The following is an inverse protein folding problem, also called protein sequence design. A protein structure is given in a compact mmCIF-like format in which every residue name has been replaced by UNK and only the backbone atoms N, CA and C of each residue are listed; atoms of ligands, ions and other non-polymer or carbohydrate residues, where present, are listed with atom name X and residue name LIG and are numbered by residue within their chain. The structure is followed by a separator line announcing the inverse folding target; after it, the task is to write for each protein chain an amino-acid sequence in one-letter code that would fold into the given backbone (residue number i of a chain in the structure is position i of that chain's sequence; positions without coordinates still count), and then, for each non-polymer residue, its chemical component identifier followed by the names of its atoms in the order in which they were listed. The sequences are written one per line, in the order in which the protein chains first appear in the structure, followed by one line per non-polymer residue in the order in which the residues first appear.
data_IF_375774066285
#
_entry.id   IF_375774066285
#
_cell.length_a   1.000
_cell.length_b   1.000
_cell.length_c   1.000
_cell.angle_alpha   90.00
_cell.angle_beta   90.00
_cell.angle_gamma   90.00
#
_symmetry.space_group_name_H-M   'P 1'
#
loop_
_entity.id
_entity.type
_entity.pdbx_description
1 polymer ?
#
# COMPACT_ATOMS: atom_id res chain seq x y z
N UNK A 1 -6.98 -25.45 20.08
CA UNK A 1 -6.19 -24.60 18.92
C UNK A 1 -5.13 -25.44 18.19
N UNK A 2 -5.66 -25.78 17.07
CA UNK A 2 -4.85 -26.78 16.94
C UNK A 2 -3.97 -25.95 15.66
N UNK A 3 -2.68 -26.47 15.65
CA UNK A 3 -0.92 -26.18 14.45
C UNK A 3 -1.37 -26.74 13.56
N UNK A 4 -0.58 -26.54 12.42
CA UNK A 4 -0.59 -27.04 11.34
C UNK A 4 1.04 -27.08 11.24
N UNK A 5 2.08 -28.59 10.66
CA UNK A 5 2.68 -28.05 10.08
C UNK A 5 2.50 -27.55 8.79
N UNK A 6 3.68 -27.27 8.02
CA UNK A 6 4.16 -26.73 7.07
C UNK A 6 3.52 -27.82 5.77
N UNK A 7 2.71 -27.42 4.87
CA UNK A 7 1.76 -28.47 3.81
C UNK A 7 0.77 -28.72 4.07
N UNK A 8 -0.03 -29.22 5.43
CA UNK A 8 -0.77 -29.43 5.86
C UNK A 8 -2.56 -28.38 6.13
N UNK A 9 -3.27 -29.36 6.34
CA UNK A 9 -4.36 -28.60 5.80
C UNK A 9 -5.86 -28.51 6.94
N UNK A 10 -6.64 -28.38 7.57
CA UNK A 10 -7.68 -28.79 7.80
C UNK A 10 -8.97 -27.69 7.50
N UNK A 11 -10.19 -28.56 7.63
CA UNK A 11 -11.77 -27.98 7.80
C UNK A 11 -11.47 -26.64 8.79
N UNK A 12 -11.99 -25.74 8.16
CA UNK A 12 -12.68 -24.45 8.77
C UNK A 12 -14.21 -23.94 8.63
N UNK A 13 -15.00 -23.54 9.43
CA UNK A 13 -16.18 -23.50 9.82
C UNK A 13 -16.04 -21.95 9.00
N UNK A 14 -16.94 -21.76 8.01
CA UNK A 14 -17.05 -20.59 6.87
C UNK A 14 -18.35 -19.85 7.64
N UNK A 15 -18.83 -20.39 8.73
CA UNK A 15 -20.39 -19.63 8.97
C UNK A 15 -19.84 -18.37 9.96
N UNK A 16 -20.14 -17.15 9.32
CA UNK A 16 -19.58 -15.60 10.12
C UNK A 16 -18.39 -15.49 9.52
N UNK A 17 -17.94 -14.59 9.64
CA UNK A 17 -16.46 -13.85 10.63
C UNK A 17 -15.33 -14.57 10.44
N UNK A 18 -14.74 -14.96 10.11
CA UNK A 18 -13.34 -15.55 10.29
C UNK A 18 -12.11 -14.61 10.58
N UNK A 19 -11.63 -14.74 11.49
CA UNK A 19 -10.50 -13.28 11.69
C UNK A 19 -9.20 -14.31 11.76
N UNK A 20 -8.62 -13.75 10.52
CA UNK A 20 -7.08 -14.16 10.33
C UNK A 20 -5.89 -13.03 11.29
N UNK A 21 -5.36 -13.61 12.11
CA UNK A 21 -4.06 -12.93 12.86
C UNK A 21 -3.08 -13.83 12.25
N UNK A 22 -1.79 -12.52 11.82
CA UNK A 22 -0.50 -12.72 12.35
C UNK A 22 -0.08 -11.80 12.93
N UNK A 23 1.16 -12.34 14.05
CA UNK A 23 1.64 -12.02 15.04
C UNK A 23 3.66 -12.37 14.53
N UNK A 24 4.24 -11.26 14.51
CA UNK A 24 5.35 -11.48 14.54
C UNK A 24 6.41 -11.22 15.38
N UNK A 25 7.64 -11.41 15.64
CA UNK A 25 8.44 -10.69 16.43
C UNK A 25 9.02 -9.28 16.33
N UNK A 26 9.75 -8.55 17.02
CA UNK A 26 9.99 -6.96 16.72
C UNK A 26 11.13 -7.26 15.96
N UNK A 27 11.01 -6.42 14.68
CA UNK A 27 11.52 -6.19 13.31
C UNK A 27 12.34 -5.37 12.60
N UNK A 28 13.22 -5.03 12.56
CA UNK A 28 13.94 -3.26 12.12
C UNK A 28 13.08 -3.29 10.71
N UNK A 29 12.77 -3.98 10.34
CA UNK A 29 11.65 -3.77 8.69
C UNK A 29 10.12 -3.53 9.01
N UNK A 30 9.47 -2.73 8.34
CA UNK A 30 8.16 -2.84 8.69
C UNK A 30 7.68 -4.43 7.80
N UNK A 31 6.66 -5.19 8.20
CA UNK A 31 5.93 -6.15 7.43
C UNK A 31 5.28 -5.60 6.76
N UNK A 32 4.63 -5.53 5.52
CA UNK A 32 3.47 -5.66 4.76
C UNK A 32 2.64 -6.94 4.70
N UNK A 33 1.60 -6.69 5.06
CA UNK A 33 0.62 -8.07 5.34
C UNK A 33 -0.71 -8.11 3.69
N UNK A 34 -0.69 -9.08 3.56
CA UNK A 34 -1.19 -9.29 2.03
C UNK A 34 -2.51 -9.97 2.18
N UNK A 35 -3.32 -10.09 1.03
CA UNK A 35 -4.21 -11.15 0.97
C UNK A 35 -4.79 -11.14 -0.51
N UNK A 36 -4.59 -12.25 -1.30
CA UNK A 36 -5.07 -12.06 -2.27
C UNK A 36 -6.22 -13.07 -2.54
N UNK A 37 -7.05 -12.45 -3.11
CA UNK A 37 -8.57 -13.16 -4.19
C UNK A 37 -8.39 -13.65 -5.15
N UNK A 38 -7.95 -15.31 -5.18
CA UNK A 38 -7.34 -15.92 -6.31
C UNK A 38 -8.50 -16.50 -7.00
N UNK A 39 -9.01 -16.88 -7.84
CA UNK A 39 -9.83 -17.60 -8.66
C UNK A 39 -8.97 -18.76 -9.60
N UNK A 40 -9.82 -19.47 -10.30
CA UNK A 40 -9.55 -20.86 -10.69
C UNK A 40 -8.14 -20.89 -11.77
N UNK A 41 -8.17 -20.22 -12.39
CA UNK A 41 -6.79 -19.63 -13.47
C UNK A 41 -5.32 -19.36 -11.83
N UNK A 42 -6.06 -19.48 -10.92
CA UNK A 42 -4.63 -18.97 -10.06
C UNK A 42 -4.10 -17.81 -10.09
N UNK A 43 -5.09 -16.52 -10.37
CA UNK A 43 -4.92 -14.96 -10.77
C UNK A 43 -6.05 -14.50 -9.79
N UNK A 44 -5.60 -13.13 -9.53
CA UNK A 44 -6.79 -12.38 -8.84
C UNK A 44 -7.85 -12.07 -10.66
N UNK A 45 -9.33 -12.15 -10.05
CA UNK A 45 -10.18 -12.01 -11.07
C UNK A 45 -10.53 -10.10 -11.58
N UNK A 46 -9.07 -9.21 -10.42
CA UNK A 46 -9.62 -7.68 -11.00
C UNK A 46 -8.33 -7.37 -9.22
N UNK A 47 -7.82 -6.19 -9.30
CA UNK A 47 -6.91 -5.25 -8.41
C UNK A 47 -7.79 -5.72 -7.66
N UNK A 48 -8.80 -5.11 -7.56
CA UNK A 48 -10.05 -4.76 -5.90
C UNK A 48 -9.99 -6.12 -5.61
N UNK A 49 -9.18 -7.39 -5.38
CA UNK A 49 -9.22 -8.62 -5.10
C UNK A 49 -7.52 -8.85 -4.40
N UNK A 50 -7.14 -7.58 -4.59
CA UNK A 50 -5.84 -7.65 -3.93
C UNK A 50 -5.68 -6.66 -2.66
N UNK A 51 -5.84 -7.40 -1.19
CA UNK A 51 -6.02 -6.31 -0.12
C UNK A 51 -4.57 -6.59 0.58
N UNK A 52 -4.27 -5.09 0.83
CA UNK A 52 -2.97 -4.94 1.74
C UNK A 52 -2.66 -3.37 1.96
N UNK A 53 -2.00 -2.44 2.40
CA UNK A 53 -1.50 -1.32 3.24
C UNK A 53 -2.44 -0.53 2.39
N UNK A 54 -2.60 -0.06 1.02
CA UNK A 54 -3.32 1.18 0.33
C UNK A 54 -4.47 0.38 -0.25
N UNK A 55 -4.92 -0.67 -0.11
CA UNK A 55 -6.75 -1.12 -0.53
C UNK A 55 -6.60 -2.35 0.79
N UNK A 56 -7.20 -1.80 1.82
CA UNK A 56 -7.28 -2.55 2.99
C UNK A 56 -9.04 -3.19 2.95
N UNK A 57 -9.35 -2.86 1.61
CA UNK A 57 -10.77 -4.15 1.18
C UNK A 57 -11.07 -4.22 0.12
N UNK A 58 -11.47 -5.31 0.23
CA UNK A 58 -12.32 -6.10 -1.08
C UNK A 58 -13.43 -5.82 -1.50
N UNK A 59 -13.54 -5.66 -2.35
CA UNK A 59 -15.48 -5.54 -2.86
C UNK A 59 -16.46 -6.02 -1.96
N UNK A 60 -17.33 -5.22 -1.83
CA UNK A 60 -18.16 -5.37 -0.86
C UNK A 60 -18.11 -5.68 0.81
N UNK A 61 -16.83 -5.81 0.98
CA UNK A 61 -16.06 -6.04 2.34
C UNK A 61 -15.81 -6.82 3.12
N UNK A 62 -15.85 -8.19 1.93
CA UNK A 62 -15.67 -9.73 2.27
C UNK A 62 -14.40 -9.55 2.58
N UNK A 63 -13.41 -9.03 2.60
CA UNK A 63 -12.00 -8.87 3.10
C UNK A 63 -11.41 -8.16 3.73
N UNK A 64 -11.25 -7.88 4.71
CA UNK A 64 -11.09 -6.13 5.31
C UNK A 64 -9.43 -6.45 6.31
N UNK A 65 -8.52 -5.84 5.69
CA UNK A 65 -7.34 -5.51 6.41
C UNK A 65 -7.22 -4.04 7.41
N UNK A 66 -6.74 -4.49 8.55
CA UNK A 66 -6.36 -3.68 9.58
C UNK A 66 -5.07 -3.62 9.32
N UNK A 67 -5.13 -1.80 10.01
CA UNK A 67 -3.90 -0.97 9.56
C UNK A 67 -2.76 -2.32 10.68
N UNK A 68 -1.65 -2.71 10.24
CA UNK A 68 -0.57 -3.64 11.24
C UNK A 68 -0.14 -2.46 12.72
N UNK A 69 -0.37 -2.59 13.56
CA UNK A 69 0.36 -2.18 14.97
C UNK A 69 1.05 -3.06 15.80
N UNK A 70 1.90 -2.99 16.34
CA UNK A 70 2.68 -3.43 17.61
C UNK A 70 3.05 -4.76 17.10
N UNK A 71 3.81 -5.40 16.17
CA UNK A 71 4.03 -6.52 15.19
C UNK A 71 2.95 -7.66 14.87
N UNK A 72 1.22 -6.75 15.23
CA UNK A 72 0.10 -7.84 14.64
C UNK A 72 -0.15 -6.53 13.54
N UNK A 73 -1.16 -7.69 12.86
CA UNK A 73 -2.20 -7.61 11.74
C UNK A 73 -3.28 -8.70 11.91
N UNK A 74 -4.11 -7.87 11.28
CA UNK A 74 -5.83 -8.84 11.43
C UNK A 74 -6.12 -8.40 9.82
N UNK A 75 -6.72 -9.76 9.33
CA UNK A 75 -7.69 -9.91 8.64
C UNK A 75 -8.99 -9.94 8.86
N UNK A 76 -9.97 -9.16 8.39
CA UNK A 76 -11.56 -10.39 8.75
C UNK A 76 -11.85 -10.79 7.71
N UNK A 77 -12.62 -12.24 6.98
CA UNK A 77 -12.82 -12.84 6.03
C UNK A 77 -14.10 -13.03 6.37
N UNK A 78 -15.02 -13.01 5.05
CA UNK A 78 -16.51 -13.60 5.13
C UNK A 78 -16.72 -14.62 4.14
N UNK A 79 -16.20 -15.73 4.08
CA UNK A 79 -16.01 -16.83 3.00
C UNK A 79 -17.34 -17.50 2.40
N UNK A 80 -18.56 -16.62 2.99
CA UNK A 80 -19.50 -17.34 2.11
C UNK A 80 -20.21 -16.29 1.51
N UNK A 81 -20.09 -15.33 1.96
CA UNK A 81 -19.91 -13.70 1.19
C UNK A 81 -18.65 -13.72 -0.42
N UNK A 82 -17.82 -14.15 -0.39
CA UNK A 82 -17.39 -14.42 -1.81
C UNK A 82 -17.75 -15.24 -2.71
N UNK A 83 -17.69 -14.43 -3.92
CA UNK A 83 -18.23 -15.02 -5.28
C UNK A 83 -17.69 -15.89 -5.57
N UNK A 84 -18.83 -16.70 -6.55
CA UNK A 84 -18.10 -18.22 -6.59
C UNK A 84 -16.66 -18.45 -7.74
N UNK A 85 -16.69 -16.71 -8.08
CA UNK A 85 -15.48 -16.97 -9.01
C UNK A 85 -13.91 -16.99 -8.22
N UNK A 86 -14.03 -16.73 -6.88
CA UNK A 86 -13.35 -17.04 -5.80
C UNK A 86 -12.78 -18.30 -5.59
N UNK A 87 -11.61 -18.79 -5.51
CA UNK A 87 -11.54 -20.39 -5.35
C UNK A 87 -10.73 -20.34 -3.86
N UNK A 88 -9.80 -19.27 -3.73
CA UNK A 88 -8.95 -19.34 -2.55
C UNK A 88 -8.31 -17.72 -1.91
N UNK A 89 -8.41 -17.64 -0.75
CA UNK A 89 -7.64 -16.44 -0.07
C UNK A 89 -6.25 -16.99 -0.02
N UNK A 90 -5.73 -16.10 -0.77
CA UNK A 90 -3.58 -16.53 -0.20
C UNK A 90 -3.37 -15.03 0.87
N UNK A 91 -3.22 -15.32 1.87
CA UNK A 91 -2.46 -14.44 2.89
C UNK A 91 -1.13 -14.83 3.28
N UNK A 92 -0.26 -13.29 2.30
CA UNK A 92 1.14 -13.16 2.66
C UNK A 92 1.53 -12.20 3.20
N UNK A 93 2.98 -11.78 3.50
CA UNK A 93 3.67 -10.89 4.16
C UNK A 93 4.90 -10.98 3.66
N UNK A 94 5.76 -9.18 2.97
CA UNK A 94 6.50 -9.04 2.55
C UNK A 94 7.47 -7.71 3.37
N UNK A 95 8.99 -8.21 3.06
CA UNK A 95 9.61 -7.10 3.84
C UNK A 95 10.01 -6.07 3.09
N UNK A 96 10.37 -4.62 3.18
CA UNK A 96 11.00 -3.85 2.62
C UNK A 96 12.65 -3.96 2.03
N UNK A 97 12.47 -4.44 3.34
CA UNK A 97 14.54 -4.63 3.43
C UNK A 97 14.65 -6.21 4.46
N UNK A 98 15.69 -6.84 4.49
CA UNK A 98 15.99 -8.19 5.40
C UNK A 98 15.37 -9.62 4.51
N UNK A 99 14.95 -10.06 5.77
CA UNK A 99 14.48 -11.60 4.91
C UNK A 99 13.64 -11.92 6.03
N UNK A 100 12.99 -13.05 5.87
CA UNK A 100 12.42 -13.84 6.34
C UNK A 100 13.12 -15.41 7.60
N UNK A 101 13.97 -15.13 7.44
CA UNK A 101 14.86 -15.72 8.26
C UNK A 101 15.27 -14.96 9.63
N UNK A 102 15.13 -14.02 9.71
CA UNK A 102 14.91 -13.10 10.56
C UNK A 102 13.79 -13.10 11.60
N UNK A 103 12.51 -13.75 10.89
CA UNK A 103 11.15 -13.52 11.55
C UNK A 103 10.63 -15.09 11.81
N UNK A 104 11.84 -16.07 12.16
CA UNK A 104 11.26 -17.53 13.00
C UNK A 104 10.30 -17.10 13.71
N UNK A 105 9.00 -17.92 13.89
CA UNK A 105 8.40 -17.47 14.92
C UNK A 105 7.28 -16.57 15.18
N UNK A 106 6.89 -16.26 13.46
CA UNK A 106 6.03 -15.70 12.93
C UNK A 106 4.69 -16.60 12.86
N UNK A 107 3.79 -16.25 13.20
CA UNK A 107 2.60 -17.02 13.53
C UNK A 107 1.10 -16.53 13.06
N UNK A 108 0.65 -17.42 11.87
CA UNK A 108 -0.90 -16.60 11.52
C UNK A 108 -1.94 -17.70 12.20
N UNK A 109 -2.89 -17.08 12.89
CA UNK A 109 -4.11 -18.20 13.55
C UNK A 109 -4.94 -17.44 12.93
N UNK A 110 -5.97 -18.36 12.44
CA UNK A 110 -6.93 -18.04 11.96
C UNK A 110 -8.12 -18.65 13.35
N UNK A 111 -9.27 -17.82 13.18
CA UNK A 111 -10.29 -18.26 14.11
C UNK A 111 -11.41 -17.81 13.52
N UNK A 112 -12.27 -18.89 13.23
CA UNK A 112 -13.34 -18.66 12.83
C UNK A 112 -14.91 -18.47 13.90
N UNK A 113 -15.79 -18.08 13.57
CA UNK A 113 -17.16 -17.39 14.63
C UNK A 113 -17.35 -18.93 15.42
N UNK A 114 -17.40 -20.05 15.10
CA UNK A 114 -17.75 -21.34 15.40
C UNK A 114 -16.74 -22.47 15.06
N UNK A 115 -16.47 -23.21 15.72
CA UNK A 115 -15.45 -24.18 15.51
C UNK A 115 -14.03 -23.95 16.56
N UNK A 116 -13.05 -24.95 16.28
CA UNK A 116 -11.40 -25.14 16.49
C UNK A 116 -10.93 -23.89 15.72
N UNK A 117 -10.35 -22.69 16.71
CA UNK A 117 -8.51 -21.85 15.72
C UNK A 117 -7.51 -23.09 15.03
N UNK A 118 -7.04 -22.21 13.94
CA UNK A 118 -5.90 -22.82 13.03
C UNK A 118 -5.02 -22.04 13.13
N UNK A 119 -3.31 -22.69 13.59
CA UNK A 119 -2.45 -22.07 13.66
C UNK A 119 -1.56 -22.17 12.38
N UNK A 120 -0.14 -21.75 11.91
CA UNK A 120 0.78 -22.05 11.56
C UNK A 120 1.66 -20.96 11.90
N UNK A 121 2.59 -21.67 12.45
CA UNK A 121 3.67 -20.85 12.82
C UNK A 121 5.08 -20.98 12.27
N UNK A 122 5.90 -20.44 11.71
CA UNK A 122 6.89 -20.17 11.10
C UNK A 122 8.39 -20.70 11.51
N UNK A 123 8.71 -22.10 11.09
CA UNK A 123 9.48 -22.74 12.01
C UNK A 123 10.71 -22.64 10.67
N UNK A 124 10.70 -22.23 9.94
CA UNK A 124 11.90 -22.02 8.53
C UNK A 124 12.22 -21.16 7.83
N UNK A 125 12.69 -20.21 6.98
CA UNK A 125 12.63 -19.77 6.15
C UNK A 125 14.26 -19.14 5.41
N UNK A 126 14.68 -19.15 4.97
CA UNK A 126 15.78 -18.56 3.83
C UNK A 126 15.85 -16.53 3.48
N UNK A 127 16.26 -16.45 2.70
CA UNK A 127 16.63 -15.40 2.25
C UNK A 127 15.27 -14.67 1.51
N UNK A 128 14.31 -14.98 1.54
CA UNK A 128 13.06 -14.70 1.27
C UNK A 128 12.35 -13.44 1.09
N UNK A 129 12.19 -12.42 0.86
CA UNK A 129 11.50 -11.09 1.39
C UNK A 129 9.97 -10.99 1.31
N UNK A 130 9.35 -12.06 0.75
CA UNK A 130 7.84 -12.25 0.80
C UNK A 130 7.80 -14.02 1.65
N UNK A 131 6.38 -14.08 1.91
CA UNK A 131 5.89 -15.76 2.24
C UNK A 131 4.58 -15.40 2.18
N UNK A 132 4.15 -16.70 2.14
CA UNK A 132 3.02 -17.24 1.65
C UNK A 132 2.75 -18.10 2.96
N UNK A 133 1.90 -17.63 4.10
CA UNK A 133 1.55 -17.93 5.34
C UNK A 133 0.60 -19.26 5.16
N UNK A 134 -0.36 -18.95 4.58
CA UNK A 134 -1.64 -19.76 4.58
C UNK A 134 -2.58 -19.40 3.42
N UNK A 135 -3.44 -20.57 2.89
CA UNK A 135 -4.54 -20.30 2.06
C UNK A 135 -5.59 -20.77 2.53
N UNK A 136 -6.70 -19.56 2.60
CA UNK A 136 -7.98 -20.30 2.67
C UNK A 136 -9.07 -20.81 1.69
N UNK A 137 -9.07 -21.46 1.15
CA UNK A 137 -9.85 -22.30 -0.45
C UNK A 137 -11.27 -23.46 0.13
N UNK A 138 -11.80 -23.02 -1.25
CA UNK A 138 -12.88 -24.01 -1.19
C UNK A 138 -12.99 -25.89 -1.57
N UNK A 139 -13.60 -26.50 -0.76
CA UNK A 139 -13.58 -27.70 -0.82
C UNK A 139 -14.29 -28.44 -0.69
N UNK A 140 -15.12 -28.85 -1.62
CA UNK A 140 -16.79 -29.74 -1.63
C UNK A 140 -17.40 -28.53 -1.66
N UNK A 141 -18.22 -28.47 -0.62
CA UNK A 141 -19.51 -27.13 -0.20
C UNK A 141 -18.73 -26.23 1.35
N UNK A 142 -17.55 -26.60 1.65
CA UNK A 142 -17.01 -26.21 2.85
C UNK A 142 -15.56 -25.89 2.28
N UNK A 143 -15.24 -24.47 3.38
CA UNK A 143 -13.68 -24.27 3.58
C UNK A 143 -12.35 -25.13 4.25
N UNK A 144 -11.54 -24.67 3.28
CA UNK A 144 -10.11 -25.44 4.58
C UNK A 144 -9.18 -24.32 4.62
N UNK A 145 -8.69 -24.51 5.77
CA UNK A 145 -7.36 -23.60 5.66
C UNK A 145 -6.12 -24.29 5.45
N UNK A 146 -4.81 -24.34 4.79
CA UNK A 146 -4.03 -24.64 4.42
C UNK A 146 -2.53 -24.00 5.08
N UNK A 147 -1.86 -24.43 5.85
CA UNK A 147 -0.41 -23.83 6.05
C UNK A 147 0.36 -24.30 4.90
N UNK A 148 1.43 -23.13 4.21
CA UNK A 148 2.30 -22.99 3.18
C UNK A 148 3.61 -22.85 3.49
N UNK A 149 3.72 -21.67 3.84
CA UNK A 149 5.26 -21.65 4.06
C UNK A 149 6.31 -21.56 2.97
N UNK A 150 5.79 -20.92 1.66
CA UNK A 150 6.30 -20.72 0.34
C UNK A 150 7.13 -19.30 0.35
N UNK A 151 8.03 -19.21 0.43
CA UNK A 151 9.12 -17.96 -0.05
C UNK A 151 9.16 -17.19 -0.94
N UNK A 152 9.15 -16.10 -1.15
CA UNK A 152 9.32 -15.53 -2.57
C UNK A 152 10.78 -14.29 -2.74
N UNK A 153 11.67 -14.71 -3.87
CA UNK A 153 12.63 -13.87 -3.84
C UNK A 153 12.52 -12.58 -4.08
N UNK A 154 13.04 -11.28 -3.94
CA UNK A 154 12.33 -10.05 -4.90
C UNK A 154 11.35 -9.60 -3.88
N UNK A 155 10.75 -9.83 -2.86
CA UNK A 155 10.05 -9.16 -1.64
C UNK A 155 8.43 -9.11 -2.33
N UNK A 156 7.74 -8.13 -2.46
CA UNK A 156 5.81 -8.08 -2.55
C UNK A 156 5.85 -7.84 -4.38
N UNK A 157 6.68 -7.76 -5.23
CA UNK A 157 6.56 -7.56 -6.49
C UNK A 157 6.24 -8.89 -7.07
N UNK A 158 7.45 -9.77 -7.18
CA UNK A 158 7.42 -11.32 -8.06
C UNK A 158 6.23 -12.03 -7.42
N UNK A 159 5.84 -11.53 -6.45
CA UNK A 159 4.91 -12.39 -5.29
C UNK A 159 3.41 -11.88 -6.29
N UNK A 160 3.13 -10.27 -5.99
CA UNK A 160 2.02 -9.79 -6.65
C UNK A 160 2.00 -10.10 -8.33
N UNK A 161 2.82 -10.24 -9.28
CA UNK A 161 3.43 -10.68 -10.24
C UNK A 161 2.86 -11.89 -10.79
N UNK A 162 3.09 -12.65 -9.57
CA UNK A 162 2.93 -14.21 -9.49
C UNK A 162 1.30 -14.59 -9.49
N UNK A 163 0.38 -13.81 -8.96
CA UNK A 163 -1.27 -13.99 -9.02
C UNK A 163 -1.79 -12.57 -9.93
N UNK A 164 -0.82 -12.07 -11.16
CA UNK A 164 -1.71 -11.67 -11.99
C UNK A 164 -1.79 -10.12 -11.90
N UNK A 165 -0.98 -9.72 -10.38
CA UNK A 165 -1.38 -8.06 -10.26
C UNK A 165 0.21 -7.59 -11.19
N UNK A 166 -0.46 -6.71 -12.21
CA UNK A 166 0.27 -5.61 -13.16
C UNK A 166 1.52 -4.51 -12.05
N UNK A 167 2.54 -4.96 -11.40
CA UNK A 167 3.29 -4.00 -10.84
C UNK A 167 4.55 -2.93 -12.21
N UNK A 168 3.59 -1.81 -12.49
CA UNK A 168 4.48 -1.12 -13.43
C UNK A 168 6.12 -1.26 -12.72
N UNK A 169 7.36 -1.89 -13.42
CA UNK A 169 9.10 -1.50 -13.01
C UNK A 169 8.76 -0.31 -12.29
N UNK A 170 9.92 -0.23 -11.35
CA UNK A 170 10.48 1.22 -11.35
C UNK A 170 11.85 1.01 -11.77
N UNK A 171 12.38 1.57 -12.84
CA UNK A 171 14.07 1.68 -12.94
C UNK A 171 14.34 -0.20 -13.40
N UNK A 172 14.20 -0.40 -14.79
CA UNK A 172 15.05 -0.91 -15.56
C UNK A 172 15.44 -0.10 -16.63
N UNK A 173 16.16 0.62 -16.54
CA UNK A 173 17.57 0.75 -17.50
C UNK A 173 17.90 -0.30 -18.63
N UNK A 174 17.10 -0.73 -19.81
CA UNK A 174 17.59 -1.54 -20.65
C UNK A 174 19.34 -1.81 -20.82
N UNK A 175 19.32 -2.59 -19.78
CA UNK A 175 21.50 -2.69 -20.35
C UNK A 175 20.98 -4.19 -20.61
N UNK A 176 21.14 -4.63 -22.19
CA UNK A 176 20.57 -5.65 -22.94
C UNK A 176 22.47 -6.78 -22.00
N UNK A 177 21.84 -7.61 -21.47
CA UNK A 177 22.51 -8.72 -21.02
C UNK A 177 23.26 -8.94 -22.25
N UNK A 178 24.62 -8.79 -21.82
CA UNK A 178 26.04 -9.06 -22.21
C UNK A 178 26.65 -11.01 -21.94
N UNK A 179 26.01 -11.88 -22.31
CA UNK A 179 26.73 -12.70 -21.94
C UNK A 179 28.19 -12.86 -21.47
N UNK A 180 28.62 -13.76 -20.29
CA UNK A 180 29.50 -13.47 -19.46
C UNK A 180 30.47 -14.64 -20.29
N UNK A 181 31.58 -14.55 -20.51
CA UNK A 181 32.76 -15.50 -20.97
C UNK A 181 32.95 -16.48 -19.50
N UNK A 182 32.76 -17.90 -20.01
CA UNK A 182 32.59 -19.13 -19.03
C UNK A 182 34.71 -19.43 -18.54
N UNK A 183 35.02 -19.12 -17.45
CA UNK A 183 36.38 -19.76 -16.82
C UNK A 183 35.64 -20.52 -15.26
N UNK A 184 36.44 -21.12 -15.10
CA UNK A 184 36.20 -22.25 -13.91
C UNK A 184 36.95 -21.81 -12.57
N UNK A 185 35.92 -22.45 -11.49
CA UNK A 185 36.33 -22.05 -9.76
C UNK A 185 37.02 -23.46 -9.73
N UNK A 186 37.79 -22.91 -8.52
CA UNK A 186 38.51 -23.98 -7.78
C UNK A 186 38.00 -23.74 -6.20
N UNK A 187 38.28 -24.56 -5.25
CA UNK A 187 37.45 -24.91 -4.13
C UNK A 187 37.76 -24.08 -2.78
N UNK A 188 36.88 -24.61 -1.66
CA UNK A 188 37.35 -23.64 -0.47
C UNK A 188 37.83 -24.09 0.36
N UNK A 189 38.12 -23.19 1.82
CA UNK A 189 37.75 -24.09 3.32
C UNK A 189 37.40 -23.47 3.80
N UNK A 190 36.15 -24.08 4.70
CA UNK A 190 36.26 -24.26 6.64
C UNK A 190 36.32 -23.01 7.20
N UNK A 191 35.06 -22.68 8.30
CA UNK A 191 34.86 -21.76 8.96
C UNK A 191 35.02 -22.72 11.03
N UNK A 192 36.06 -21.64 11.43
CA UNK A 192 36.35 -22.48 13.10
C UNK A 192 34.78 -22.07 13.67
N UNK A 193 35.27 -22.72 15.17
CA UNK A 193 34.44 -23.39 16.13
C UNK A 193 33.87 -21.84 16.87
N UNK A 194 32.90 -21.65 17.70
CA UNK A 194 32.61 -20.90 18.49
C UNK A 194 33.07 -21.36 19.77
N UNK A 195 33.11 -20.70 20.58
CA UNK A 195 33.68 -20.57 22.29
C UNK A 195 32.29 -20.59 23.01
N UNK A 196 32.83 -21.01 24.51
CA UNK A 196 30.91 -20.98 25.60
C UNK A 196 31.61 -19.52 26.53
N UNK A 197 30.11 -18.96 26.71
CA UNK A 197 30.05 -18.03 27.61
C UNK A 197 28.95 -18.51 28.43
N UNK A 198 29.13 -18.12 29.78
CA UNK A 198 28.60 -18.81 31.34
C UNK A 198 27.22 -17.29 31.54
N UNK A 199 26.27 -18.77 32.75
CA UNK A 199 25.51 -17.86 33.10
C UNK A 199 25.97 -16.00 33.95
N UNK A 200 24.93 -15.65 34.58
CA UNK A 200 23.97 -15.25 35.62
C UNK A 200 23.22 -14.03 35.71
N UNK A 201 22.72 -13.93 36.59
CA UNK A 201 21.77 -14.57 37.30
C UNK A 201 20.28 -12.80 37.43
N UNK A 202 19.03 -13.06 37.91
CA UNK A 202 17.90 -12.03 37.01
C UNK A 202 17.90 -11.29 38.74
N UNK A 203 16.76 -10.24 38.12
CA UNK A 203 15.82 -9.81 39.46
C UNK A 203 14.88 -9.58 39.28
N UNK A 204 13.68 -9.93 40.69
CA UNK A 204 12.45 -10.22 40.69
C UNK A 204 11.51 -8.71 40.48
N UNK A 205 10.00 -8.77 41.18
CA UNK A 205 9.11 -7.93 40.42
C UNK A 205 8.91 -6.20 41.30
N UNK A 206 8.19 -5.66 40.43
CA UNK A 206 7.81 -4.27 41.46
C UNK A 206 6.07 -3.84 40.66
N UNK A 207 5.09 -4.87 41.79
CA UNK A 207 4.01 -4.24 42.20
C UNK A 207 3.59 -3.21 41.10
N UNK A 208 1.82 -3.53 40.70
CA UNK A 208 0.84 -2.65 40.32
C UNK A 208 0.88 -1.64 41.84
N UNK A 209 0.68 -0.06 40.96
CA UNK A 209 0.10 0.79 41.81
C UNK A 209 -1.11 1.41 41.12
N UNK A 210 -2.89 0.60 41.53
CA UNK A 210 -3.94 1.52 41.17
C UNK A 210 -3.93 2.80 41.72
N UNK A 211 -4.36 3.29 40.66
CA UNK A 211 -5.26 4.90 40.84
C UNK A 211 -5.99 4.95 40.41
N UNK A 212 -7.85 4.82 40.93
CA UNK A 212 -9.20 5.14 40.21
C UNK A 212 -8.94 6.77 40.39
N UNK A 213 -9.99 7.14 39.75
CA UNK A 213 -11.66 8.09 40.02
C UNK A 213 -10.92 9.73 39.63
N UNK A 214 -11.59 10.11 38.11
CA UNK A 214 -12.47 11.23 38.66
C UNK A 214 -11.72 12.30 37.85
N UNK A 215 -11.73 13.10 37.05
CA UNK A 215 -12.86 14.50 36.36
C UNK A 215 -13.49 14.29 35.17
N UNK A 216 -14.64 14.35 35.29
CA UNK A 216 -15.81 14.78 34.11
C UNK A 216 -15.86 16.38 34.10
N UNK A 217 -16.71 16.29 33.19
CA UNK A 217 -16.93 17.61 32.39
C UNK A 217 -15.54 18.18 31.60
N UNK A 218 -16.22 18.01 30.05
CA UNK A 218 -16.89 18.87 29.25
C UNK A 218 -17.89 18.17 28.12
N UNK A 219 -19.00 17.62 28.75
CA UNK A 219 -20.00 17.37 27.65
C UNK A 219 -20.79 19.12 27.20
N UNK A 220 -20.45 19.38 26.01
CA UNK A 220 -20.69 20.48 25.30
C UNK A 220 -20.86 20.46 24.09
N UNK A 221 -21.07 19.37 23.29
CA UNK A 221 -21.77 19.40 21.76
C UNK A 221 -23.10 18.51 21.45
N UNK A 222 -23.58 17.70 22.01
CA UNK A 222 -24.02 16.52 22.22
C UNK A 222 -25.42 16.71 23.04
N UNK A 223 -26.61 17.85 22.46
CA UNK A 223 -27.79 17.65 23.01
C UNK A 223 -28.23 18.54 22.19
N UNK A 224 -28.46 18.56 21.18
CA UNK A 224 -29.63 18.93 19.49
C UNK A 224 -29.79 17.88 18.62
N UNK A 225 -30.57 16.67 19.43
CA UNK A 225 -31.01 15.67 19.25
C UNK A 225 -32.52 14.90 19.64
N UNK A 226 -33.03 15.57 20.49
CA UNK A 226 -33.91 15.25 21.35
C UNK A 226 -34.99 16.30 21.24
N UNK A 227 -35.76 16.47 20.29
CA UNK A 227 -37.05 17.06 20.33
C UNK A 227 -37.68 17.39 18.55
N UNK A 228 -38.32 16.21 18.23
CA UNK A 228 -38.84 15.99 17.26
C UNK A 228 -40.01 16.83 17.12
N UNK A 229 -39.88 18.16 15.96
CA UNK A 229 -41.11 18.66 15.14
C UNK A 229 -40.58 19.94 14.91
N UNK A 230 -41.43 20.38 13.48
CA UNK A 230 -41.00 21.42 12.38
C UNK A 230 -39.99 20.65 11.29
N UNK A 231 -39.86 20.47 10.48
CA UNK A 231 -41.33 21.15 9.28
C UNK A 231 -41.61 20.38 7.94
N UNK A 232 -42.93 19.95 7.97
CA UNK A 232 -43.89 19.88 7.14
C UNK A 232 -43.62 21.30 6.35
N UNK A 233 -42.70 21.10 5.36
CA UNK A 233 -42.70 21.75 3.93
C UNK A 233 -42.47 20.76 2.96
N UNK A 234 -43.71 20.36 2.13
CA UNK A 234 -43.47 19.80 0.62
C UNK A 234 -43.27 20.87 0.20
N UNK A 235 -41.76 20.37 -0.65
CA UNK A 235 -41.37 21.49 -1.56
C UNK A 235 -41.95 21.47 -2.87
N UNK A 236 -42.34 22.71 -3.64
CA UNK A 236 -43.21 21.99 -4.79
C UNK A 236 -42.36 22.15 -5.64
N UNK A 237 -41.17 21.18 -5.57
CA UNK A 237 -40.12 20.55 -7.04
C UNK A 237 -40.67 19.40 -7.60
N UNK A 238 -41.95 19.13 -7.14
CA UNK A 238 -42.28 18.11 -7.97
C UNK A 238 -43.39 18.43 -8.96
N UNK A 239 -43.31 19.29 -9.87
CA UNK A 239 -43.28 19.83 -11.45
C UNK A 239 -42.72 19.90 -12.47
N UNK A 240 -41.70 19.25 -11.88
CA UNK A 240 -40.02 19.18 -13.92
C UNK A 240 -40.65 17.79 -14.58
N UNK A 241 -41.17 17.97 -15.79
CA UNK A 241 -40.96 16.70 -16.49
C UNK A 241 -40.63 15.26 -16.02
N UNK A 242 -41.23 14.52 -16.85
CA UNK A 242 -40.20 12.76 -15.84
C UNK A 242 -38.55 13.15 -16.47
N UNK A 243 -38.75 13.38 -18.11
CA UNK A 243 -37.44 13.56 -18.46
C UNK A 243 -36.40 14.34 -17.85
N UNK A 244 -36.74 15.47 -16.85
CA UNK A 244 -36.01 17.05 -16.42
C UNK A 244 -35.48 16.22 -15.33
N UNK A 245 -36.69 15.57 -14.25
CA UNK A 245 -36.59 14.97 -13.13
C UNK A 245 -35.04 13.48 -13.52
N UNK A 246 -35.44 13.13 -14.65
CA UNK A 246 -34.42 11.61 -14.54
C UNK A 246 -32.77 12.08 -15.18
N UNK A 247 -33.16 13.39 -16.37
CA UNK A 247 -31.80 13.82 -15.88
C UNK A 247 -31.33 14.68 -15.42
N UNK A 248 -32.05 15.56 -14.07
CA UNK A 248 -30.91 15.79 -13.19
C UNK A 248 -31.20 14.98 -11.61
N UNK A 249 -31.50 13.84 -11.71
CA UNK A 249 -31.38 13.25 -10.72
C UNK A 249 -30.08 12.37 -11.51
N UNK A 250 -29.93 12.17 -12.46
CA UNK A 250 -28.76 11.01 -13.41
C UNK A 250 -27.52 12.32 -13.36
N UNK A 251 -27.84 13.62 -13.20
CA UNK A 251 -26.96 14.80 -13.05
C UNK A 251 -26.34 14.97 -11.66
N UNK A 252 -27.50 14.41 -10.79
CA UNK A 252 -26.88 14.76 -9.80
C UNK A 252 -26.04 13.45 -8.73
N UNK A 253 -26.55 12.50 -9.43
CA UNK A 253 -25.99 10.89 -9.02
C UNK A 253 -24.93 10.81 -9.69
N UNK A 254 -24.30 11.00 -10.92
CA UNK A 254 -23.16 11.34 -11.58
C UNK A 254 -22.35 12.53 -11.33
N UNK A 255 -22.95 13.63 -11.28
CA UNK A 255 -22.11 14.86 -10.80
C UNK A 255 -21.01 15.05 -10.68
N UNK A 256 -19.85 15.06 -11.26
CA UNK A 256 -18.65 15.09 -10.85
C UNK A 256 -18.38 15.91 -10.28
N UNK A 257 -17.30 15.65 -9.08
CA UNK A 257 -16.98 16.78 -7.89
C UNK A 257 -16.29 17.93 -8.74
N UNK A 258 -16.68 18.94 -7.60
CA UNK A 258 -15.85 20.40 -8.76
C UNK A 258 -14.29 19.22 -8.91
N UNK A 259 -13.52 19.94 -9.83
CA UNK A 259 -11.89 19.85 -10.39
C UNK A 259 -11.26 20.29 -9.43
N UNK A 260 -11.24 19.54 -8.21
CA UNK A 260 -9.86 20.27 -7.38
C UNK A 260 -8.89 19.84 -8.72
N UNK A 261 -8.21 20.98 -9.13
CA UNK A 261 -7.28 21.03 -10.14
C UNK A 261 -6.19 20.40 -9.56
N UNK A 262 -5.19 19.33 -9.64
CA UNK A 262 -4.30 19.03 -9.19
C UNK A 262 -2.90 19.02 -9.75
N UNK A 263 -2.45 19.87 -9.42
CA UNK A 263 -1.38 20.66 -9.83
C UNK A 263 -0.03 19.64 -9.89
N UNK A 264 0.91 19.67 -10.91
CA UNK A 264 1.86 19.34 -11.03
C UNK A 264 2.65 19.82 -10.20
N UNK A 265 3.83 19.16 -9.71
CA UNK A 265 5.12 20.03 -9.45
C UNK A 265 5.80 20.96 -9.83
N UNK A 266 5.71 22.03 -9.43
CA UNK A 266 6.68 23.30 -10.03
C UNK A 266 8.33 23.07 -10.58
N UNK A 267 8.94 23.18 -11.26
CA UNK A 267 9.95 22.71 -11.49
C UNK A 267 11.56 22.98 -10.44
N UNK A 268 12.42 22.93 -10.75
CA UNK A 268 13.42 23.57 -9.68
C UNK A 268 14.22 24.91 -10.62
N UNK A 269 13.29 25.82 -9.73
CA UNK A 269 14.36 27.21 -9.84
C UNK A 269 15.40 26.85 -10.20
N UNK A 270 16.93 27.26 -10.80
CA UNK A 270 18.00 27.11 -10.72
C UNK A 270 18.41 28.53 -9.83
N UNK A 271 18.87 28.30 -8.68
CA UNK A 271 19.39 29.38 -7.44
C UNK A 271 20.82 30.30 -8.87
N UNK A 272 20.66 30.86 -9.08
CA UNK A 272 21.31 32.57 -10.16
C UNK A 272 22.78 32.07 -10.06
N UNK A 273 23.74 32.00 -10.71
CA UNK A 273 24.99 31.62 -10.71
C UNK A 273 25.24 32.54 -11.58
N UNK A 274 25.82 33.54 -12.10
CA UNK A 274 26.18 34.79 -12.95
C UNK A 274 27.54 34.45 -14.01
N UNK A 275 27.41 34.81 -15.14
CA UNK A 275 28.69 34.97 -15.98
C UNK A 275 28.97 33.56 -17.17
N UNK A 276 28.12 33.53 -18.31
CA UNK A 276 28.47 33.02 -19.25
C UNK A 276 30.12 32.85 -20.00
N UNK A 277 31.07 32.33 -19.74
CA UNK A 277 32.38 32.45 -20.36
C UNK A 277 32.10 31.45 -21.94
N UNK A 278 32.63 31.92 -22.84
CA UNK A 278 31.76 31.32 -24.62
C UNK A 278 32.95 29.71 -24.02
N UNK A 279 32.41 29.28 -25.50
CA UNK A 279 32.76 27.66 -25.61
C UNK A 279 34.43 27.76 -26.48
N UNK A 280 35.11 27.14 -25.60
CA UNK A 280 36.41 26.38 -26.04
C UNK A 280 36.25 25.25 -26.43
N UNK A 281 36.25 24.71 -27.57
CA UNK A 281 36.03 23.10 -28.31
C UNK A 281 36.75 21.76 -27.74
N UNK A 282 35.33 21.41 -27.27
CA UNK A 282 36.53 19.81 -26.68
C UNK A 282 36.15 18.49 -26.90
N UNK A 283 37.27 17.68 -27.15
CA UNK A 283 37.09 16.45 -27.66
C UNK A 283 36.57 15.25 -26.83
N UNK A 284 35.81 14.42 -27.65
CA UNK A 284 35.15 13.75 -26.79
C UNK A 284 35.20 13.12 -24.67
N UNK A 285 34.47 13.45 -24.48
CA UNK A 285 34.78 13.47 -23.27
C UNK A 285 34.10 12.02 -22.44
N UNK A 286 35.20 11.36 -21.67
CA UNK A 286 34.85 10.45 -21.27
C UNK A 286 33.72 10.31 -20.19
N UNK A 287 32.77 10.11 -19.97
CA UNK A 287 31.36 9.87 -18.84
C UNK A 287 32.61 9.88 -17.66
N UNK A 288 32.11 11.25 -17.13
CA UNK A 288 32.78 11.41 -15.68
C UNK A 288 31.60 11.32 -14.96
N UNK A 289 31.57 10.18 -13.50
CA UNK A 289 30.73 10.03 -12.84
C UNK A 289 30.24 11.43 -11.99
N UNK A 290 29.09 11.73 -12.32
CA UNK A 290 28.35 13.51 -11.65
C UNK A 290 27.92 12.37 -10.42
N UNK A 291 28.66 13.26 -9.22
CA UNK A 291 27.51 12.68 -7.93
C UNK A 291 26.34 13.09 -7.79
N UNK A 292 25.64 12.44 -7.13
CA UNK A 292 23.84 13.20 -6.97
C UNK A 292 23.98 14.18 -6.12
N UNK A 293 23.40 15.42 -6.71
CA UNK A 293 23.51 16.44 -6.10
C UNK A 293 21.79 17.12 -5.69
N UNK A 294 21.62 17.39 -4.52
CA UNK A 294 20.51 17.71 -4.30
C UNK A 294 20.26 19.18 -5.16
N UNK A 295 19.23 19.63 -5.54
CA UNK A 295 18.98 20.83 -5.93
C UNK A 295 18.61 22.14 -5.39
N UNK A 296 18.05 21.57 -4.12
CA UNK A 296 17.19 22.19 -3.09
C UNK A 296 17.82 22.21 -1.71
N UNK A 297 18.00 23.46 -1.40
CA UNK A 297 18.47 23.37 0.42
C UNK A 297 16.60 22.79 1.26
N UNK A 298 17.89 22.51 2.29
CA UNK A 298 17.15 21.68 3.30
C UNK A 298 15.75 22.52 3.64
N UNK A 299 15.57 23.67 3.37
CA UNK A 299 14.03 24.53 4.05
C UNK A 299 12.98 24.23 2.92
N UNK A 300 13.61 24.53 1.41
CA UNK A 300 12.71 23.71 0.29
C UNK A 300 12.88 22.55 0.08
N UNK A 301 13.75 21.54 0.28
CA UNK A 301 13.40 20.27 0.81
C UNK A 301 11.81 19.75 1.50
N UNK A 302 11.68 20.04 2.70
CA UNK A 302 10.28 20.28 3.28
C UNK A 302 9.35 20.84 2.89
N UNK A 303 9.29 21.97 2.66
CA UNK A 303 8.38 22.29 1.64
C UNK A 303 8.06 21.39 0.70
N UNK A 304 8.20 21.06 -0.43
CA UNK A 304 8.44 20.09 -1.19
C UNK A 304 7.58 18.78 -0.98
N UNK A 305 8.49 18.46 0.32
CA UNK A 305 7.83 17.08 1.04
C UNK A 305 6.10 17.45 1.66
N UNK A 306 5.74 18.58 1.96
CA UNK A 306 4.66 19.18 2.49
C UNK A 306 3.80 19.09 1.21
N UNK A 307 4.09 19.82 -0.05
CA UNK A 307 3.61 20.05 -1.21
C UNK A 307 2.71 18.87 -1.90
N UNK A 308 3.89 17.83 -1.77
CA UNK A 308 4.27 16.30 -1.98
C UNK A 308 2.82 16.21 -1.10
N UNK A 309 2.91 16.01 -0.05
CA UNK A 309 1.65 15.34 0.88
C UNK A 309 0.58 15.60 1.00
N UNK A 310 0.09 16.67 0.75
CA UNK A 310 -1.09 17.42 0.00
C UNK A 310 -1.62 17.02 -1.38
N UNK A 311 -0.56 16.46 -2.25
CA UNK A 311 -1.27 16.08 -3.57
C UNK A 311 -1.59 14.57 -3.37
N UNK A 312 -0.05 13.86 -2.85
CA UNK A 312 -0.63 12.14 -2.56
C UNK A 312 -2.01 12.32 -2.20
N UNK A 313 -2.04 12.73 -0.86
CA UNK A 313 -4.02 12.73 -0.20
C UNK A 313 -4.81 12.82 -1.28
N UNK A 314 -4.49 13.95 -1.88
CA UNK A 314 -5.88 14.42 -3.31
C UNK A 314 -5.92 12.91 -4.49
N UNK A 315 -4.37 12.57 -4.70
CA UNK A 315 -4.09 11.58 -5.56
C UNK A 315 -5.14 10.64 -5.16
N UNK A 316 -4.94 10.07 -3.80
CA UNK A 316 -5.38 8.79 -3.61
C UNK A 316 -6.74 8.87 -3.04
N UNK A 317 -7.51 10.22 -2.68
CA UNK A 317 -8.78 10.26 -2.40
C UNK A 317 -9.64 10.41 -3.63
N UNK A 318 -9.22 10.78 -5.19
CA UNK A 318 -9.19 10.70 -6.07
C UNK A 318 -9.33 9.43 -6.82
N UNK A 319 -8.52 8.59 -6.75
CA UNK A 319 -8.68 7.30 -7.31
C UNK A 319 -9.45 6.39 -6.65
N UNK A 320 -8.96 6.27 -5.31
CA UNK A 320 -10.07 5.64 -4.64
C UNK A 320 -12.05 6.01 -4.91
N UNK A 321 -12.31 7.37 -5.15
CA UNK A 321 -13.99 7.98 -5.48
C UNK A 321 -13.50 6.93 -6.74
N UNK A 322 -12.70 7.16 -8.04
CA UNK A 322 -13.08 6.76 -9.36
C UNK A 322 -13.33 5.21 -9.35
N UNK A 323 -12.68 4.31 -8.34
CA UNK A 323 -12.66 2.86 -8.36
C UNK A 323 -13.96 2.74 -7.73
N UNK A 324 -14.36 3.31 -7.02
CA UNK A 324 -15.89 3.07 -5.76
C UNK A 324 -16.99 3.44 -7.25
N UNK A 325 -16.63 4.53 -8.20
CA UNK A 325 -18.05 5.02 -9.68
C UNK A 325 -17.95 3.69 -10.63
N UNK A 326 -16.54 3.02 -10.64
CA UNK A 326 -16.25 2.36 -11.80
C UNK A 326 -16.92 0.78 -11.15
N UNK A 327 -16.72 0.69 -10.16
CA UNK A 327 -17.77 -0.39 -9.28
C UNK A 327 -19.33 -0.52 -9.56
N UNK A 328 -19.66 0.53 -9.45
CA UNK A 328 -21.37 0.84 -9.54
C UNK A 328 -21.57 0.95 -10.92
N UNK A 329 -20.80 1.55 -11.85
CA UNK A 329 -21.13 1.28 -13.14
C UNK A 329 -20.96 0.12 -13.93
N UNK A 330 -19.99 -0.66 -13.29
CA UNK A 330 -20.22 -2.41 -14.01
C UNK A 330 -21.32 -3.31 -12.77
N UNK A 331 -22.06 -2.43 -12.09
CA UNK A 331 -23.04 -3.12 -11.64
C UNK A 331 -24.31 -2.27 -12.73
N UNK A 332 -24.42 -1.42 -12.48
CA UNK A 332 -25.64 -1.09 -13.26
C UNK A 332 -25.88 -1.49 -15.33
N UNK A 333 -24.63 -1.84 -15.83
CA UNK A 333 -24.51 -2.41 -16.66
C UNK A 333 -24.78 -3.98 -16.90
N UNK A 334 -24.61 -4.91 -15.59
CA UNK A 334 -24.83 -5.67 -15.54
C UNK A 334 -26.61 -6.21 -15.55
N UNK A 335 -27.49 -4.81 -14.86
CA UNK A 335 -28.56 -4.49 -14.82
C UNK A 335 -29.50 -3.90 -15.74
N UNK A 336 -29.08 -3.17 -16.76
CA UNK A 336 -29.33 -3.11 -17.92
C UNK A 336 -29.34 -4.37 -18.72
N UNK A 337 -30.62 -4.24 -19.57
CA UNK A 337 -31.14 -5.15 -20.40
C UNK A 337 -31.34 -4.91 -21.73
N UNK A 338 -31.18 -3.14 -21.78
CA UNK A 338 -31.64 -2.28 -22.93
C UNK A 338 -29.98 -1.95 -23.43
N UNK A 339 -30.33 -0.93 -24.33
CA UNK A 339 -29.32 -0.10 -25.06
C UNK A 339 -28.88 0.63 -23.87
N UNK A 340 -27.73 0.92 -24.17
CA UNK A 340 -26.80 1.89 -22.64
C UNK A 340 -27.26 2.91 -22.65
N UNK A 341 -28.02 4.04 -21.83
CA UNK A 341 -27.85 5.09 -21.60
C UNK A 341 -26.86 6.21 -22.21
N UNK A 342 -27.27 7.30 -22.79
CA UNK A 342 -25.95 8.36 -23.09
C UNK A 342 -25.36 8.77 -21.98
N UNK A 343 -25.95 9.30 -20.95
CA UNK A 343 -25.28 9.22 -19.33
C UNK A 343 -24.60 8.50 -18.99
N UNK A 344 -24.59 7.03 -19.49
CA UNK A 344 -23.27 6.33 -18.73
C UNK A 344 -22.22 6.31 -19.42
N UNK A 345 -22.42 6.32 -20.49
CA UNK A 345 -21.54 6.35 -21.81
C UNK A 345 -20.44 7.65 -21.58
N UNK A 346 -21.16 8.78 -21.70
CA UNK A 346 -20.79 10.36 -21.05
C UNK A 346 -20.09 10.23 -19.82
N UNK A 347 -20.31 9.53 -18.75
CA UNK A 347 -20.09 9.65 -17.32
C UNK A 347 -18.67 8.58 -17.58
N UNK A 348 -18.84 8.09 -18.07
CA UNK A 348 -17.46 6.48 -18.79
C UNK A 348 -16.32 7.82 -19.07
N UNK A 349 -16.75 8.83 -20.27
CA UNK A 349 -15.80 9.18 -21.07
C UNK A 349 -15.08 10.58 -19.95
N UNK A 350 -16.33 11.19 -19.29
CA UNK A 350 -15.85 12.16 -18.18
C UNK A 350 -14.93 11.79 -17.22
N UNK A 351 -14.89 10.30 -16.74
CA UNK A 351 -13.97 9.96 -15.62
C UNK A 351 -12.51 10.04 -16.52
N UNK A 352 -12.64 8.90 -17.65
CA UNK A 352 -11.26 8.62 -18.33
C UNK A 352 -10.85 10.19 -18.61
N UNK A 353 -11.48 11.25 -18.92
CA UNK A 353 -10.55 12.44 -19.09
C UNK A 353 -9.98 13.32 -17.75
N UNK A 354 -10.86 12.98 -16.62
CA UNK A 354 -10.43 13.57 -15.35
C UNK A 354 -9.05 12.69 -15.25
N UNK A 355 -9.28 11.08 -15.08
CA UNK A 355 -8.30 10.60 -14.57
C UNK A 355 -6.63 10.76 -15.57
N UNK A 356 -6.89 10.74 -16.66
CA UNK A 356 -5.81 10.87 -17.39
C UNK A 356 -4.94 12.04 -17.27
N UNK A 357 -5.60 13.22 -16.45
CA UNK A 357 -4.91 14.49 -16.14
C UNK A 357 -4.54 14.50 -15.02
N UNK A 358 -4.55 13.16 -14.25
CA UNK A 358 -3.98 13.33 -12.71
C UNK A 358 -2.23 13.26 -12.88
N UNK A 359 -2.01 14.16 -11.99
CA UNK A 359 -0.36 14.17 -12.34
C UNK A 359 0.60 13.27 -11.52
N UNK A 360 0.05 11.69 -11.66
CA UNK A 360 0.94 11.02 -10.52
C UNK A 360 2.28 10.53 -11.16
N UNK A 361 2.51 10.19 -12.24
CA UNK A 361 4.19 10.12 -11.78
C UNK A 361 4.81 11.25 -12.13
N UNK A 362 4.49 12.72 -12.24
CA UNK A 362 5.13 13.85 -11.67
C UNK A 362 5.38 13.87 -10.53
N UNK A 363 4.40 13.83 -9.93
CA UNK A 363 5.12 13.87 -8.56
C UNK A 363 5.35 12.58 -7.66
N UNK A 364 5.71 10.96 -8.39
CA UNK A 364 6.61 10.42 -8.22
C UNK A 364 7.75 10.33 -8.55
N UNK A 365 8.10 11.52 -9.03
CA UNK A 365 9.12 11.63 -9.76
C UNK A 365 9.92 12.99 -8.81
N UNK A 366 9.29 13.61 -8.15
CA UNK A 366 9.16 14.28 -7.17
C UNK A 366 9.77 13.96 -6.01
N UNK A 367 9.20 12.85 -5.53
CA UNK A 367 8.94 11.48 -4.53
C UNK A 367 10.71 11.07 -4.57
N UNK A 368 10.81 11.09 -5.41
CA UNK A 368 12.21 10.09 -5.90
C UNK A 368 13.25 10.88 -5.63
N UNK A 369 13.54 12.39 -6.18
CA UNK A 369 14.30 13.54 -5.84
C UNK A 369 14.26 13.79 -4.84
N UNK A 370 12.97 14.37 -3.92
CA UNK A 370 13.25 14.20 -2.56
C UNK A 370 13.70 13.18 -1.88
N UNK A 371 13.53 11.98 -1.94
CA UNK A 371 14.21 10.93 -1.54
C UNK A 371 15.58 11.03 -1.55
N UNK A 372 16.23 10.83 -2.69
CA UNK A 372 17.64 11.41 -2.94
C UNK A 372 18.26 12.70 -2.26
N UNK A 373 17.29 13.76 -1.78
CA UNK A 373 17.90 14.90 -1.14
C UNK A 373 18.04 14.67 0.54
N UNK A 374 16.85 13.59 0.85
CA UNK A 374 16.91 13.10 2.13
C UNK A 374 18.06 12.31 2.46
N UNK A 375 18.50 11.43 1.41
CA UNK A 375 19.44 10.34 1.45
C UNK A 375 21.22 11.74 1.72
N UNK A 376 21.23 12.48 1.15
CA UNK A 376 22.16 13.46 1.08
C UNK A 376 22.20 14.39 2.26
N UNK A 377 21.01 14.70 3.10
CA UNK A 377 21.17 15.54 3.65
C UNK A 377 21.19 14.71 5.59
N UNK A 378 21.02 13.08 5.32
CA UNK A 378 21.35 11.82 6.11
C UNK A 378 22.93 12.10 6.05
N UNK A 379 23.86 12.19 5.31
CA UNK A 379 24.99 11.90 5.34
C UNK A 379 25.98 13.10 5.47
N UNK A 380 25.12 14.01 5.51
CA UNK A 380 26.10 15.78 5.89
C UNK A 380 26.04 15.59 7.55
N UNK A 381 25.06 15.26 7.73
CA UNK A 381 24.26 15.48 9.45
C UNK A 381 24.94 14.42 10.29
N UNK A 382 25.62 13.18 9.73
CA UNK A 382 25.92 12.01 10.24
C UNK A 382 27.34 12.80 10.43
N UNK A 383 28.32 13.19 9.43
CA UNK A 383 29.17 13.93 9.05
C UNK A 383 29.48 14.68 10.45
N UNK A 384 28.59 15.37 10.42
CA UNK A 384 29.07 16.82 11.34
C UNK A 384 28.67 16.21 12.83
N UNK A 385 27.98 15.48 13.10
CA UNK A 385 27.92 14.62 14.26
C UNK A 385 28.64 14.37 14.97
N UNK A 386 29.74 13.22 13.80
CA UNK A 386 31.20 12.67 14.16
C UNK A 386 32.39 13.58 14.13
N UNK A 387 32.23 14.95 13.73
CA UNK A 387 33.04 15.86 13.97
C UNK A 387 32.70 16.70 15.20
N UNK A 388 31.66 17.01 15.68
CA UNK A 388 31.22 17.71 17.01
C UNK A 388 31.47 16.93 18.06
N UNK A 389 31.76 18.23 19.21
CA UNK A 389 32.36 17.42 20.90
C UNK A 389 31.07 18.16 21.50
N UNK A 390 30.50 19.25 20.84
CA UNK A 390 30.06 20.35 22.13
C UNK A 390 28.24 19.19 22.22
N UNK A 391 28.17 19.02 23.40
CA UNK A 391 26.89 18.18 23.80
C UNK A 391 25.56 18.99 23.23
N UNK A 392 25.54 20.20 23.74
CA UNK A 392 24.22 20.92 23.11
C UNK A 392 24.11 20.93 21.61
N UNK A 393 25.05 21.15 20.65
CA UNK A 393 24.69 20.71 19.41
C UNK A 393 24.95 19.43 18.88
N UNK A 394 25.56 18.20 19.53
CA UNK A 394 25.42 16.88 19.35
C UNK A 394 23.40 16.54 19.26
N UNK A 395 22.81 17.29 20.56
CA UNK A 395 21.85 16.62 20.47
C UNK A 395 20.88 17.43 19.57
N UNK A 396 21.26 18.84 19.16
CA UNK A 396 20.30 19.18 17.98
C UNK A 396 20.75 18.27 16.85
N UNK A 397 21.95 18.03 16.37
CA UNK A 397 22.29 17.31 15.20
C UNK A 397 21.59 16.20 15.15
N UNK A 398 21.34 15.42 16.13
CA UNK A 398 20.61 14.19 16.63
C UNK A 398 19.32 14.21 16.19
N UNK A 399 18.80 15.25 16.58
CA UNK A 399 17.13 15.43 16.08
C UNK A 399 16.96 15.94 14.87
N UNK A 400 17.66 16.73 14.18
CA UNK A 400 18.07 16.54 13.21
C UNK A 400 17.88 15.63 12.23
N UNK A 401 19.29 14.95 11.86
CA UNK A 401 19.13 13.78 11.73
C UNK A 401 18.38 12.60 11.56
N UNK A 402 17.38 12.74 13.18
CA UNK A 402 16.37 11.40 12.84
C UNK A 402 14.97 12.29 12.30
N UNK A 403 14.69 13.76 12.16
CA UNK A 403 14.35 14.14 11.42
C UNK A 403 14.21 14.13 9.87
N UNK A 404 15.54 13.68 9.22
CA UNK A 404 15.51 13.61 7.79
C UNK A 404 15.53 12.15 7.44
N UNK A 405 16.26 11.54 8.47
CA UNK A 405 15.68 9.67 8.47
C UNK A 405 14.22 9.27 8.65
N UNK A 406 13.30 10.19 9.34
CA UNK A 406 12.00 9.68 9.32
C UNK A 406 11.24 10.34 8.24
N UNK A 407 11.85 11.51 7.34
CA UNK A 407 11.49 12.31 5.87
C UNK A 407 11.84 11.03 4.90
N UNK A 408 12.98 10.52 4.64
CA UNK A 408 13.59 9.37 4.00
C UNK A 408 12.31 8.22 3.89
N UNK A 409 12.38 7.79 5.72
CA UNK A 409 11.36 6.89 5.50
C UNK A 409 9.84 7.27 4.81
N UNK A 410 9.42 8.19 5.07
CA UNK A 410 8.26 8.48 4.46
C UNK A 410 8.16 8.87 3.24
N UNK A 411 8.92 9.40 2.57
CA UNK A 411 9.23 9.70 0.77
C UNK A 411 9.77 8.43 0.47
N UNK A 412 9.88 7.09 0.90
CA UNK A 412 9.91 5.99 0.55
C UNK A 412 8.37 4.93 0.20
N UNK A 413 7.73 5.44 1.19
CA UNK A 413 6.79 5.06 1.75
C UNK A 413 5.29 5.18 0.74
N UNK A 414 5.80 7.13 0.45
CA UNK A 414 4.74 7.87 -0.50
C UNK A 414 5.01 6.90 -1.96
N UNK A 415 6.34 7.61 -1.99
CA UNK A 415 7.07 6.91 -3.49
C UNK A 415 6.57 5.53 -4.31
N UNK A 416 6.63 4.26 -3.35
CA UNK A 416 5.43 3.00 -3.61
C UNK A 416 4.33 3.14 -3.19
N UNK A 417 3.76 4.35 -2.93
CA UNK A 417 2.08 4.60 -3.02
C UNK A 417 1.80 4.96 -4.13
N UNK A 418 2.29 5.71 -4.81
CA UNK A 418 2.29 6.64 -5.90
C UNK A 418 2.76 5.73 -7.13
N UNK A 419 3.51 4.48 -7.17
CA UNK A 419 3.74 3.54 -7.85
C UNK A 419 2.48 2.73 -7.90
N UNK A 420 2.23 2.59 -7.00
CA UNK A 420 0.82 1.69 -6.92
C UNK A 420 -0.74 2.41 -7.36
N UNK A 421 -1.01 4.01 -7.21
CA UNK A 421 -1.68 4.65 -7.69
C UNK A 421 -1.78 5.05 -9.19
N UNK A 422 -0.49 4.91 -9.47
CA UNK A 422 0.04 4.92 -11.29
C UNK A 422 -0.92 4.11 -11.76
N UNK A 423 -0.54 2.46 -11.28
CA UNK A 423 -0.88 1.68 -11.88
C UNK A 423 -2.69 1.53 -12.03
N UNK A 424 -3.17 1.67 -10.59
CA UNK A 424 -4.52 1.52 -10.22
C UNK A 424 -4.96 2.59 -11.08
N UNK A 425 -4.66 3.92 -11.12
CA UNK A 425 -5.43 4.79 -12.78
C UNK A 425 -5.21 3.84 -14.03
N UNK A 426 -4.04 3.63 -14.33
CA UNK A 426 -4.18 3.30 -15.67
C UNK A 426 -5.49 2.25 -15.92
N UNK A 427 -5.58 1.31 -15.15
CA UNK A 427 -6.53 0.26 -14.93
C UNK A 427 -8.12 0.54 -14.55
N UNK A 428 -7.63 1.51 -14.00
CA UNK A 428 -9.27 2.25 -14.09
C UNK A 428 -10.13 3.34 -14.92
N UNK A 429 -8.57 3.67 -16.15
CA UNK A 429 -9.17 3.93 -17.35
C UNK A 429 -9.08 2.65 -18.16
N UNK A 430 -8.74 2.17 -18.14
CA UNK A 430 -9.03 0.59 -18.80
C UNK A 430 -10.41 -0.24 -18.52
N UNK A 431 -10.83 0.46 -17.38
CA UNK A 431 -11.88 -0.43 -16.77
C UNK A 431 -13.03 0.68 -16.65
N UNK A 432 -12.92 1.66 -17.32
CA UNK A 432 -14.19 3.15 -17.91
C UNK A 432 -14.25 2.55 -19.65
N UNK A 433 -13.10 2.83 -20.05
CA UNK A 433 -13.09 2.07 -21.33
C UNK A 433 -13.84 0.71 -22.06
N UNK A 434 -13.62 -0.40 -21.10
CA UNK A 434 -14.43 -1.45 -21.41
C UNK A 434 -15.95 -1.18 -21.40
N UNK A 435 -16.49 -0.29 -19.94
CA UNK A 435 -17.72 -0.54 -19.61
C UNK A 435 -18.58 0.45 -21.05
N UNK A 436 -17.61 1.37 -21.92
CA UNK A 436 -18.08 1.92 -22.87
C UNK A 436 -18.30 0.86 -24.18
N UNK A 437 -17.25 0.10 -24.59
CA UNK A 437 -17.32 -0.92 -25.47
C UNK A 437 -18.01 -1.68 -25.47
N UNK A 438 -18.13 -2.61 -23.78
CA UNK A 438 -19.31 -3.13 -23.40
C UNK A 438 -20.57 -2.69 -24.30
N UNK A 439 -21.12 -1.31 -24.52
CA UNK A 439 -22.26 -0.69 -24.83
C UNK A 439 -22.22 -0.56 -26.43
N UNK A 440 -21.02 -1.07 -27.17
CA UNK A 440 -20.41 -1.16 -28.76
C UNK A 440 -20.32 0.55 -29.31
N UNK A 441 -19.89 1.31 -28.43
CA UNK A 441 -19.04 2.81 -28.64
C UNK A 441 -17.39 2.40 -27.96
#
# INVERSE_FOLDING_TARGET
MKTLPKGANAPLSSAGTVRIELCWPPSRDTLDVVCFAVGADGRIPSDDWFVFYNQLQAPGGVVVLSTPAAGRAEIQVQPERLPAGVDRLVIAAALSHGAFRDLIGARLTATPAAGEPLAFELTEAGDEQALIFAELYRHGAGWKLRAVGQGFRGGLQPLAEHFGVAVADEDTTSETPIPPPIEPSPSAPTPPRPIPLESTPPPEPRRRRSRRLTRLLTLSVLLAAATGAVWFFKPAWLALPGELWTDLRDRLAYGAPPTTTLEAPQPATPAGVGTETPPSRSRPTSMRYQAPTCPWDDTQVFERYHALGENYVRILQRVEHSNKLLGKWRQELRRSTDACPTTFVDGNRQEIEQLSQLPVSAWMEEATKLNGCAGLMIKRLDKELNQESRPILIQRLVREADRARNLESDLTDIARDLAYLRNKTARLLDGFQENIEACGH
#
